data_IF_233440611693
#
_entry.id   IF_233440611693
#
_cell.length_a   1.000
_cell.length_b   1.000
_cell.length_c   1.000
_cell.angle_alpha   90.00
_cell.angle_beta   90.00
_cell.angle_gamma   90.00
#
_symmetry.space_group_name_H-M   'P 1'
#
loop_
_entity.id
_entity.type
_entity.pdbx_description
1 polymer ?
#
# COMPACT_ATOMS: atom_id res chain seq x y z
N UNK A 1 -65.53 13.60 -2.53
CA UNK A 1 -67.41 13.27 -2.49
C UNK A 1 -67.74 14.61 -3.63
N UNK A 2 -67.66 13.96 -4.87
CA UNK A 2 -68.12 14.88 -6.27
C UNK A 2 -69.41 15.41 -5.83
N UNK A 3 -69.84 16.33 -5.78
CA UNK A 3 -71.50 16.29 -6.28
C UNK A 3 -72.05 16.24 -7.60
N UNK A 4 -71.73 17.12 -8.32
CA UNK A 4 -71.58 16.90 -9.51
C UNK A 4 -71.54 15.58 -10.27
N UNK A 5 -70.80 14.64 -10.04
CA UNK A 5 -70.71 13.44 -10.58
C UNK A 5 -71.98 12.81 -9.86
N UNK A 6 -72.23 12.92 -8.57
CA UNK A 6 -73.63 11.76 -7.70
C UNK A 6 -74.80 12.35 -8.31
N UNK A 7 -74.98 14.08 -8.83
CA UNK A 7 -75.99 14.73 -9.28
C UNK A 7 -76.58 13.80 -10.64
N UNK A 8 -75.32 14.01 -11.79
CA UNK A 8 -75.31 12.92 -12.83
C UNK A 8 -75.39 11.84 -13.10
N UNK A 9 -74.65 10.79 -11.59
CA UNK A 9 -75.29 9.70 -11.25
C UNK A 9 -77.02 9.22 -11.25
N UNK A 10 -77.08 10.29 -10.28
CA UNK A 10 -78.93 9.84 -10.02
C UNK A 10 -79.60 10.21 -11.40
N UNK A 11 -79.38 11.24 -11.88
CA UNK A 11 -80.11 12.09 -13.07
C UNK A 11 -80.02 10.63 -14.12
N UNK A 12 -79.05 9.65 -14.19
CA UNK A 12 -79.14 8.99 -15.07
C UNK A 12 -79.54 7.56 -14.56
N UNK A 13 -79.53 7.19 -13.66
CA UNK A 13 -80.17 5.93 -12.97
C UNK A 13 -81.70 6.37 -13.16
N UNK A 14 -81.92 7.69 -12.53
CA UNK A 14 -83.44 8.15 -12.71
C UNK A 14 -84.40 8.20 -14.20
N UNK A 15 -83.83 8.51 -15.20
CA UNK A 15 -83.60 8.21 -16.78
C UNK A 15 -83.75 7.04 -16.87
N UNK A 16 -82.86 5.92 -16.38
CA UNK A 16 -82.54 4.69 -16.73
C UNK A 16 -83.70 4.02 -15.93
N UNK A 17 -84.31 4.04 -15.52
CA UNK A 17 -85.92 3.62 -15.07
C UNK A 17 -86.96 4.41 -15.43
N UNK A 18 -87.18 5.44 -16.57
CA UNK A 18 -87.94 5.89 -17.35
C UNK A 18 -88.94 6.82 -16.44
N UNK A 19 -88.40 7.40 -15.00
CA UNK A 19 -88.75 8.57 -14.40
C UNK A 19 -89.02 9.72 -14.43
N UNK A 20 -89.68 10.25 -14.38
CA UNK A 20 -89.58 12.02 -14.60
C UNK A 20 -89.06 12.19 -13.18
N UNK A 21 -88.70 13.90 -13.12
CA UNK A 21 -87.89 14.42 -11.56
C UNK A 21 -89.17 14.28 -10.64
N UNK A 22 -90.59 14.62 -11.49
CA UNK A 22 -91.76 14.96 -10.16
C UNK A 22 -91.81 13.41 -10.02
N UNK A 23 -91.77 12.27 -10.79
CA UNK A 23 -92.73 10.96 -10.18
C UNK A 23 -91.33 10.29 -9.18
N UNK A 24 -89.98 10.55 -9.38
CA UNK A 24 -88.75 10.29 -8.31
C UNK A 24 -89.30 11.44 -7.26
N UNK A 25 -89.57 12.79 -7.44
CA UNK A 25 -90.18 13.34 -5.96
C UNK A 25 -91.06 13.06 -5.40
N UNK A 26 -92.16 12.35 -5.75
CA UNK A 26 -93.67 11.91 -5.41
C UNK A 26 -93.15 11.07 -4.71
N UNK A 27 -92.08 9.80 -5.36
CA UNK A 27 -91.88 8.93 -4.19
C UNK A 27 -91.26 9.29 -3.50
N UNK A 28 -90.42 9.64 -2.87
CA UNK A 28 -89.92 10.67 -1.86
C UNK A 28 -89.72 11.03 -1.09
N UNK A 29 -91.23 11.91 -1.38
CA UNK A 29 -92.33 13.01 -1.00
C UNK A 29 -91.21 14.44 -0.80
N UNK A 30 -90.80 14.07 -1.75
CA UNK A 30 -90.01 16.23 -1.90
C UNK A 30 -90.62 16.62 -3.06
N UNK A 31 -90.22 17.88 -2.93
CA UNK A 31 -90.47 18.86 -4.07
C UNK A 31 -89.54 18.66 -5.63
N UNK A 32 -90.39 18.38 -7.35
CA UNK A 32 -89.64 18.32 -7.52
C UNK A 32 -88.15 18.82 -8.09
N UNK A 33 -88.71 20.00 -7.20
CA UNK A 33 -87.09 21.33 -7.51
C UNK A 33 -86.07 20.64 -6.73
N UNK A 34 -86.30 20.01 -5.39
CA UNK A 34 -85.18 19.46 -4.90
C UNK A 34 -84.52 17.94 -5.70
N UNK A 35 -85.23 17.35 -6.33
CA UNK A 35 -84.51 16.47 -7.12
C UNK A 35 -83.65 17.56 -8.19
N UNK A 36 -84.23 17.99 -9.08
CA UNK A 36 -83.58 18.84 -9.71
C UNK A 36 -82.19 19.80 -9.27
N UNK A 37 -82.29 20.05 -7.85
CA UNK A 37 -80.61 20.26 -7.02
C UNK A 37 -80.15 19.22 -6.90
N UNK A 38 -80.48 18.56 -6.75
CA UNK A 38 -79.93 17.37 -6.70
C UNK A 38 -79.04 16.84 -7.60
N UNK A 39 -79.74 16.51 -9.02
CA UNK A 39 -79.03 16.41 -9.88
C UNK A 39 -78.44 17.33 -10.92
N UNK A 40 -78.45 18.63 -10.50
CA UNK A 40 -77.47 19.48 -11.04
C UNK A 40 -75.99 19.70 -10.26
N UNK A 41 -76.04 18.74 -8.72
CA UNK A 41 -74.70 18.52 -8.21
C UNK A 41 -75.15 20.03 -6.78
N UNK A 42 -76.04 20.91 -7.04
CA UNK A 42 -76.32 22.08 -6.24
C UNK A 42 -76.05 21.73 -4.75
N UNK A 43 -77.08 20.66 -4.31
CA UNK A 43 -76.73 20.19 -3.59
C UNK A 43 -77.25 18.83 -3.10
N UNK A 44 -76.82 17.61 -2.15
CA UNK A 44 -77.43 16.30 -1.75
C UNK A 44 -78.50 16.30 -1.32
N UNK A 45 -78.93 15.17 -1.18
CA UNK A 45 -80.77 14.82 -0.58
C UNK A 45 -80.12 15.24 1.02
N UNK A 46 -81.07 14.91 2.07
CA UNK A 46 -81.07 15.11 3.23
C UNK A 46 -80.47 13.07 3.55
N UNK A 47 -79.57 13.20 4.51
CA UNK A 47 -78.97 11.58 5.01
C UNK A 47 -79.86 10.99 5.22
N UNK A 48 -81.38 11.70 5.90
CA UNK A 48 -82.42 10.04 6.28
C UNK A 48 -83.22 9.80 5.00
N UNK A 49 -82.80 10.75 3.65
CA UNK A 49 -83.30 10.26 2.35
C UNK A 49 -82.54 9.41 1.81
N UNK A 50 -81.26 8.98 1.95
CA UNK A 50 -80.62 8.31 1.39
C UNK A 50 -80.59 6.82 0.97
N UNK A 51 -81.26 6.09 2.38
CA UNK A 51 -81.67 4.43 1.85
C UNK A 51 -83.29 4.53 0.82
N UNK A 52 -83.74 5.59 1.31
CA UNK A 52 -85.28 5.49 -0.09
C UNK A 52 -84.85 6.30 -1.30
N UNK A 53 -83.69 7.04 -1.56
CA UNK A 53 -83.28 7.78 -2.90
C UNK A 53 -82.62 6.34 -3.31
N UNK A 54 -81.98 5.60 -2.72
CA UNK A 54 -80.81 4.48 -3.12
C UNK A 54 -82.40 3.36 -3.68
N UNK A 55 -83.15 3.41 -2.38
CA UNK A 55 -84.07 2.27 -2.99
C UNK A 55 -84.64 2.84 -4.19
N UNK A 56 -85.02 3.76 -4.51
CA UNK A 56 -86.26 4.18 -5.25
C UNK A 56 -85.50 4.43 -6.71
N UNK A 57 -84.24 4.11 -6.91
CA UNK A 57 -83.13 4.44 -7.78
C UNK A 57 -82.40 2.76 -8.12
N UNK A 58 -82.78 1.90 -7.02
CA UNK A 58 -81.86 0.36 -7.37
C UNK A 58 -80.44 0.33 -7.35
N UNK A 59 -79.66 1.48 -6.58
CA UNK A 59 -78.56 1.45 -6.22
C UNK A 59 -78.08 1.15 -4.95
N UNK A 60 -76.79 1.04 -4.59
CA UNK A 60 -76.30 0.70 -3.09
C UNK A 60 -75.39 1.94 -2.72
N UNK A 61 -75.54 2.53 -1.40
CA UNK A 61 -74.98 3.20 -0.99
C UNK A 61 -74.18 3.75 -1.01
N UNK A 62 -72.73 2.93 -1.57
CA UNK A 62 -71.79 3.26 -1.46
C UNK A 62 -71.59 3.63 -3.36
N UNK A 63 -72.41 3.17 -3.97
CA UNK A 63 -72.37 3.96 -5.69
C UNK A 63 -73.10 5.00 -5.53
N UNK A 64 -73.96 5.63 -4.74
CA UNK A 64 -74.29 6.60 -4.61
C UNK A 64 -73.52 7.82 -4.27
N UNK A 65 -72.48 7.10 -2.96
CA UNK A 65 -71.50 8.26 -2.46
C UNK A 65 -70.60 8.07 -3.82
N UNK A 66 -70.01 7.56 -3.92
CA UNK A 66 -69.14 7.45 -4.98
C UNK A 66 -69.30 7.91 -6.51
N UNK A 67 -70.62 8.40 -6.95
CA UNK A 67 -71.44 8.74 -7.83
C UNK A 67 -71.02 7.76 -9.52
N UNK A 68 -70.71 6.59 -9.13
CA UNK A 68 -70.64 5.47 -10.29
C UNK A 68 -70.57 4.36 -9.75
N UNK A 69 -71.08 3.12 -11.12
CA UNK A 69 -71.39 2.09 -10.50
C UNK A 69 -70.25 0.89 -9.90
N UNK A 70 -70.09 0.77 -8.71
CA UNK A 70 -68.53 0.11 -8.31
C UNK A 70 -68.92 -1.42 -8.98
N UNK A 71 -68.38 -1.42 -10.60
CA UNK A 71 -67.69 -2.74 -10.54
C UNK A 71 -67.13 -4.04 -9.96
N UNK A 72 -67.32 -4.55 -9.57
CA UNK A 72 -67.02 -5.30 -8.48
C UNK A 72 -65.78 -6.46 -9.21
N UNK A 73 -64.72 -6.24 -10.15
CA UNK A 73 -64.18 -6.69 -11.20
C UNK A 73 -62.79 -6.22 -10.69
N UNK A 74 -62.53 -5.24 -10.35
CA UNK A 74 -61.14 -4.76 -10.61
C UNK A 74 -59.78 -4.77 -9.48
N UNK A 75 -60.44 -5.56 -8.48
CA UNK A 75 -59.87 -6.11 -7.44
C UNK A 75 -58.65 -7.07 -7.35
N UNK A 76 -58.69 -7.86 -8.87
CA UNK A 76 -57.59 -9.11 -8.16
C UNK A 76 -56.32 -8.55 -9.29
N UNK A 77 -56.75 -8.11 -10.17
CA UNK A 77 -55.83 -7.54 -11.47
C UNK A 77 -54.38 -6.81 -10.72
N UNK A 78 -55.02 -5.53 -9.84
CA UNK A 78 -54.13 -4.74 -9.01
C UNK A 78 -53.18 -5.61 -8.03
N UNK A 79 -53.92 -6.74 -7.51
CA UNK A 79 -52.80 -7.39 -6.50
C UNK A 79 -52.14 -8.08 -7.26
N UNK A 80 -52.09 -8.75 -8.06
CA UNK A 80 -51.18 -9.56 -9.20
C UNK A 80 -50.03 -8.81 -9.58
N UNK A 81 -50.39 -8.00 -9.95
CA UNK A 81 -49.27 -6.99 -11.20
C UNK A 81 -48.27 -6.16 -9.26
N UNK A 82 -48.71 -5.51 -8.56
CA UNK A 82 -48.17 -5.63 -7.62
C UNK A 82 -47.10 -6.49 -6.63
N UNK A 83 -47.82 -7.89 -6.75
CA UNK A 83 -47.01 -8.90 -6.18
C UNK A 83 -45.77 -9.08 -7.12
N UNK A 84 -45.93 -9.21 -8.60
CA UNK A 84 -45.00 -9.62 -9.60
C UNK A 84 -43.81 -8.69 -9.60
N UNK A 85 -44.21 -7.12 -9.37
CA UNK A 85 -43.26 -6.01 -9.34
C UNK A 85 -42.05 -5.93 -8.17
N UNK A 86 -42.56 -6.32 -6.95
CA UNK A 86 -42.06 -6.15 -5.79
C UNK A 86 -41.27 -7.77 -5.71
N UNK A 87 -41.87 -8.99 -6.45
CA UNK A 87 -40.67 -10.05 -6.50
C UNK A 87 -39.78 -9.34 -7.29
N UNK A 88 -39.91 -8.88 -8.36
CA UNK A 88 -38.85 -8.86 -9.36
C UNK A 88 -37.85 -7.81 -8.69
N UNK A 89 -38.22 -6.97 -8.32
CA UNK A 89 -37.22 -5.91 -7.25
C UNK A 89 -36.54 -6.65 -6.23
N UNK A 90 -37.14 -7.36 -5.84
CA UNK A 90 -36.34 -8.07 -4.88
C UNK A 90 -35.11 -9.02 -5.57
N UNK A 91 -35.44 -9.87 -6.72
CA UNK A 91 -34.45 -10.80 -7.44
C UNK A 91 -33.28 -8.72 -8.15
N UNK A 92 -33.42 -8.33 -8.90
CA UNK A 92 -32.84 -7.15 -8.78
C UNK A 92 -32.12 -6.50 -7.98
N UNK A 93 -32.48 -6.14 -6.67
CA UNK A 93 -31.51 -5.75 -5.59
C UNK A 93 -30.55 -6.49 -5.02
N UNK A 94 -31.65 -7.80 -5.18
CA UNK A 94 -30.08 -9.35 -4.72
C UNK A 94 -28.91 -9.05 -5.68
N UNK A 95 -29.49 -8.92 -6.92
CA UNK A 95 -28.24 -9.10 -7.44
C UNK A 95 -27.02 -8.00 -7.93
N UNK A 96 -28.06 -6.87 -7.39
CA UNK A 96 -27.01 -6.02 -7.31
C UNK A 96 -26.17 -5.77 -5.75
N UNK A 97 -26.82 -5.76 -5.53
CA UNK A 97 -26.17 -6.38 -3.76
C UNK A 97 -24.69 -7.54 -3.69
N UNK A 98 -25.02 -8.67 -4.71
CA UNK A 98 -24.36 -9.65 -4.77
C UNK A 98 -23.49 -8.95 -5.66
N UNK A 99 -23.43 -8.15 -6.76
CA UNK A 99 -22.60 -7.04 -7.33
C UNK A 99 -21.76 -6.58 -6.39
N UNK A 100 -22.06 -5.43 -5.54
CA UNK A 100 -21.22 -4.48 -4.78
C UNK A 100 -20.86 -5.55 -3.72
N UNK A 101 -21.03 -6.41 -3.08
CA UNK A 101 -20.07 -7.40 -2.12
C UNK A 101 -18.88 -8.25 -3.42
N UNK A 102 -18.84 -8.49 -4.08
CA UNK A 102 -18.06 -8.61 -5.25
C UNK A 102 -17.04 -7.77 -5.54
N UNK A 103 -17.37 -6.91 -6.06
CA UNK A 103 -16.91 -5.44 -6.14
C UNK A 103 -15.61 -5.17 -5.04
N UNK A 104 -16.73 -5.30 -3.52
CA UNK A 104 -15.91 -5.15 -2.69
C UNK A 104 -14.99 -5.94 -2.34
N UNK A 105 -15.10 -7.25 -2.17
CA UNK A 105 -13.92 -8.49 -2.23
C UNK A 105 -12.92 -8.10 -3.16
N UNK A 106 -13.15 -8.18 -4.37
CA UNK A 106 -11.87 -7.64 -5.07
C UNK A 106 -11.39 -6.50 -4.46
N UNK A 107 -11.36 -5.65 -4.76
CA UNK A 107 -10.81 -4.20 -3.54
C UNK A 107 -9.90 -4.49 -2.54
N UNK A 108 -10.72 -5.08 -1.36
CA UNK A 108 -9.85 -5.74 -0.80
C UNK A 108 -8.97 -6.78 -1.06
N UNK A 109 -9.21 -7.75 -2.12
CA UNK A 109 -7.94 -8.60 -1.89
C UNK A 109 -6.82 -7.87 -3.06
N UNK A 110 -7.40 -6.62 -3.79
CA UNK A 110 -6.32 -5.68 -4.48
C UNK A 110 -5.40 -5.18 -3.21
N UNK A 111 -6.19 -5.02 -2.11
CA UNK A 111 -5.95 -3.75 -1.08
C UNK A 111 -4.61 -4.68 -0.44
N UNK A 112 -5.16 -5.70 -0.10
CA UNK A 112 -4.29 -6.80 0.95
C UNK A 112 -2.96 -7.55 -0.53
N UNK A 113 -3.19 -7.55 -1.25
CA UNK A 113 -1.48 -7.61 -2.12
C UNK A 113 -0.77 -6.70 -2.82
N UNK A 114 -1.48 -5.51 -2.46
CA UNK A 114 -0.71 -3.99 -2.61
C UNK A 114 0.43 -4.17 -1.16
N UNK A 115 -0.05 -4.37 0.20
CA UNK A 115 0.12 -3.89 1.08
C UNK A 115 1.32 -5.54 1.40
N UNK A 116 0.77 -6.79 0.83
CA UNK A 116 1.46 -7.83 1.04
C UNK A 116 2.97 -7.68 -0.01
N UNK A 117 2.92 -6.73 -1.19
CA UNK A 117 4.14 -6.86 -2.04
C UNK A 117 4.81 -5.87 -1.05
N UNK A 118 4.62 -5.19 -0.71
CA UNK A 118 4.88 -3.86 0.08
C UNK A 118 6.05 -4.50 1.05
N UNK A 119 5.40 -5.25 2.20
CA UNK A 119 5.41 -6.04 2.97
C UNK A 119 7.24 -6.89 2.57
N UNK A 120 6.72 -7.73 1.49
CA UNK A 120 7.88 -8.56 0.87
C UNK A 120 9.09 -7.47 0.17
N UNK A 121 8.58 -6.18 -0.20
CA UNK A 121 10.00 -5.60 -0.94
C UNK A 121 10.71 -4.98 0.53
N UNK A 122 10.18 -4.25 1.53
CA UNK A 122 10.41 -3.63 2.61
C UNK A 122 11.18 -4.49 3.06
N UNK A 123 11.13 -5.69 3.56
CA UNK A 123 11.62 -6.97 4.01
C UNK A 123 12.68 -7.92 3.11
N UNK A 124 13.01 -7.15 2.17
CA UNK A 124 13.91 -8.29 1.84
C UNK A 124 15.67 -8.35 1.73
N UNK A 125 15.74 -9.34 2.37
CA UNK A 125 17.43 -9.48 2.83
C UNK A 125 18.05 -8.94 2.03
N UNK A 126 18.54 -7.92 3.21
CA UNK A 126 19.80 -6.82 2.75
C UNK A 126 21.03 -7.56 2.82
N UNK A 127 21.95 -7.91 1.98
CA UNK A 127 23.19 -8.38 2.64
C UNK A 127 24.04 -7.61 1.65
N UNK A 128 24.63 -6.44 1.98
CA UNK A 128 25.24 -5.25 1.11
C UNK A 128 26.61 -4.28 1.91
N UNK A 129 27.01 -3.91 1.72
CA UNK A 129 28.32 -3.15 2.41
C UNK A 129 28.42 -1.39 1.46
N UNK A 130 28.44 -0.46 2.65
CA UNK A 130 28.21 0.60 1.83
C UNK A 130 29.52 1.64 2.31
N UNK A 131 30.51 2.49 1.44
CA UNK A 131 30.62 3.76 2.17
C UNK A 131 29.74 4.38 2.74
N UNK A 132 30.25 5.11 4.34
CA UNK A 132 29.89 6.38 4.63
C UNK A 132 29.75 7.02 3.73
N UNK A 133 29.13 8.03 3.98
CA UNK A 133 28.86 9.29 2.70
C UNK A 133 29.74 10.46 3.36
N UNK A 134 30.61 10.92 2.75
CA UNK A 134 31.93 12.02 2.67
C UNK A 134 31.52 13.13 3.95
N UNK A 135 30.17 13.77 3.67
CA UNK A 135 30.01 14.79 4.22
C UNK A 135 28.94 14.18 5.31
N UNK A 136 29.01 13.34 5.86
CA UNK A 136 27.54 12.81 7.37
C UNK A 136 28.64 13.00 8.37
N UNK A 137 28.00 13.68 9.63
CA UNK A 137 28.57 14.04 10.66
C UNK A 137 29.12 12.76 11.12
N UNK A 138 29.28 11.93 11.31
CA UNK A 138 30.03 10.49 11.74
C UNK A 138 31.14 10.69 10.65
N UNK A 139 31.29 11.26 9.43
CA UNK A 139 32.47 11.44 8.48
C UNK A 139 33.33 12.61 8.79
N UNK A 140 32.87 13.08 8.63
CA UNK A 140 33.46 15.00 9.65
C UNK A 140 34.28 14.94 10.50
N UNK A 141 33.34 14.12 11.42
CA UNK A 141 33.68 13.72 13.12
C UNK A 141 35.25 13.01 13.07
N UNK A 142 35.08 11.73 12.24
CA UNK A 142 36.18 11.13 12.07
C UNK A 142 37.34 11.96 11.29
N UNK A 143 36.96 12.81 10.62
CA UNK A 143 38.23 13.63 9.78
C UNK A 143 38.91 14.53 10.98
N UNK A 144 38.07 14.73 11.52
CA UNK A 144 38.77 15.26 12.83
C UNK A 144 39.94 14.74 13.63
N UNK A 145 39.43 14.03 14.09
CA UNK A 145 40.08 12.67 14.71
C UNK A 145 41.40 12.18 14.03
N UNK A 146 41.35 11.53 12.25
CA UNK A 146 42.27 10.96 11.87
C UNK A 146 43.10 12.11 10.92
N UNK A 147 42.93 13.59 11.39
CA UNK A 147 43.39 14.07 10.58
C UNK A 147 43.45 14.18 8.80
N UNK A 148 44.89 14.44 8.88
CA UNK A 148 44.83 15.39 7.14
C UNK A 148 44.72 13.84 5.83
N UNK A 149 45.21 12.71 6.92
CA UNK A 149 45.28 11.52 6.11
C UNK A 149 43.68 10.82 5.83
N UNK A 150 42.98 11.55 6.53
CA UNK A 150 41.42 10.99 6.44
C UNK A 150 40.75 9.62 6.98
N UNK A 151 40.24 8.83 6.83
CA UNK A 151 39.60 7.98 7.20
C UNK A 151 38.45 7.24 5.99
N UNK A 152 38.57 5.87 6.19
CA UNK A 152 37.90 5.07 5.77
C UNK A 152 36.64 4.55 6.75
N UNK A 153 35.50 4.87 6.53
CA UNK A 153 34.55 4.01 6.98
C UNK A 153 33.46 3.52 6.39
N UNK A 154 32.94 2.62 6.44
CA UNK A 154 31.95 1.48 6.03
C UNK A 154 30.91 0.51 6.97
N UNK A 155 29.53 0.62 6.76
CA UNK A 155 28.96 -0.07 7.46
C UNK A 155 28.16 -1.26 6.40
N UNK A 156 28.50 -2.43 7.29
CA UNK A 156 27.57 -3.44 5.96
C UNK A 156 26.09 -3.91 6.86
N UNK A 157 25.67 -4.75 5.97
CA UNK A 157 24.11 -5.08 6.66
C UNK A 157 23.50 -6.52 5.55
N UNK A 158 23.78 -7.38 6.96
CA UNK A 158 23.77 -9.02 6.41
C UNK A 158 22.56 -9.29 7.32
N UNK A 159 21.24 -9.47 6.26
CA UNK A 159 20.45 -10.10 6.83
C UNK A 159 20.81 -12.01 7.19
N UNK A 160 21.38 -12.44 6.52
CA UNK A 160 21.70 -13.89 6.42
C UNK A 160 22.73 -14.38 7.32
N UNK A 161 22.43 -15.57 8.25
CA UNK A 161 23.32 -15.37 9.49
C UNK A 161 25.05 -15.74 8.54
N UNK A 162 26.08 -15.53 9.48
CA UNK A 162 27.18 -15.82 9.45
C UNK A 162 28.55 -16.20 10.27
N UNK A 163 29.29 -17.16 10.63
CA UNK A 163 30.03 -17.65 11.67
C UNK A 163 31.30 -16.93 11.70
N UNK A 164 31.64 -16.32 11.00
CA UNK A 164 32.46 -15.11 10.99
C UNK A 164 33.25 -14.26 9.70
N UNK A 165 33.38 -13.33 9.82
CA UNK A 165 34.23 -11.84 9.61
C UNK A 165 35.51 -11.99 9.05
N UNK A 166 36.45 -12.31 8.21
CA UNK A 166 37.31 -12.15 7.88
C UNK A 166 37.69 -10.84 7.84
N UNK A 167 39.25 -10.43 7.52
CA UNK A 167 39.58 -9.14 6.88
C UNK A 167 40.89 -9.42 6.95
N UNK A 168 41.05 -9.33 5.30
CA UNK A 168 43.05 -9.66 4.75
C UNK A 168 43.35 -8.65 4.65
N UNK A 169 44.91 -8.33 4.60
CA UNK A 169 45.62 -7.38 4.38
C UNK A 169 46.59 -8.39 3.29
N UNK A 170 46.68 -7.42 2.11
CA UNK A 170 47.65 -8.53 1.06
C UNK A 170 48.66 -7.04 0.71
N UNK A 171 50.12 -7.15 0.85
CA UNK A 171 51.25 -6.30 0.93
C UNK A 171 51.53 -6.61 -0.54
N UNK A 172 51.66 -5.19 -1.38
CA UNK A 172 52.48 -5.56 -2.79
C UNK A 172 53.84 -4.15 -2.79
N UNK A 173 55.21 -4.69 -2.85
CA UNK A 173 56.17 -3.88 -3.41
C UNK A 173 56.43 -4.70 -4.51
N UNK A 174 56.21 -2.89 -5.47
CA UNK A 174 56.66 -2.73 -6.98
C UNK A 174 56.00 -4.06 -7.49
N UNK A 175 54.57 -3.75 -7.40
CA UNK A 175 53.56 -4.82 -8.51
C UNK A 175 53.63 -6.26 -8.07
N UNK A 176 54.51 -6.70 -6.58
CA UNK A 176 54.47 -8.10 -6.25
C UNK A 176 53.94 -8.11 -5.30
N UNK A 177 53.17 -9.52 -4.87
CA UNK A 177 52.71 -9.79 -3.64
C UNK A 177 53.51 -10.33 -2.21
N UNK A 178 54.45 -9.41 -1.28
CA UNK A 178 55.07 -10.05 -0.59
C UNK A 178 54.57 -10.52 0.72
N UNK A 179 53.26 -10.15 1.27
CA UNK A 179 52.16 -11.30 2.68
C UNK A 179 50.93 -11.04 1.99
N UNK A 180 50.49 -11.83 3.34
CA UNK A 180 49.06 -11.69 3.01
C UNK A 180 48.80 -12.35 3.96
N UNK A 181 48.44 -11.86 5.09
CA UNK A 181 47.81 -11.63 6.64
C UNK A 181 46.28 -11.57 6.77
N UNK A 182 45.45 -12.05 7.79
CA UNK A 182 44.53 -11.72 8.08
C UNK A 182 43.86 -11.69 9.48
N UNK A 183 42.78 -11.36 9.71
CA UNK A 183 42.14 -11.29 11.06
C UNK A 183 40.23 -11.42 11.10
N UNK A 184 40.88 -12.66 12.11
CA UNK A 184 39.15 -13.23 12.16
C UNK A 184 38.29 -12.54 13.22
N UNK A 185 37.05 -12.19 13.42
CA UNK A 185 36.35 -11.98 14.48
C UNK A 185 35.16 -13.32 14.06
N UNK A 186 35.37 -13.91 15.12
CA UNK A 186 34.37 -15.02 15.31
C UNK A 186 32.98 -15.18 16.17
N UNK A 187 31.69 -15.19 15.90
CA UNK A 187 30.15 -15.38 16.42
C UNK A 187 29.68 -16.90 16.72
N UNK A 188 30.55 -17.58 15.91
CA UNK A 188 29.83 -19.01 16.40
C UNK A 188 29.03 -19.26 17.71
N UNK A 189 29.38 -18.63 18.69
CA UNK A 189 28.58 -18.92 20.26
C UNK A 189 27.61 -17.98 20.59
N UNK A 190 27.75 -16.57 19.49
CA UNK A 190 26.85 -15.76 20.17
C UNK A 190 25.98 -15.10 18.79
N UNK A 191 25.96 -15.72 17.70
CA UNK A 191 25.18 -15.10 16.41
C UNK A 191 25.72 -14.30 15.81
N UNK A 192 25.54 -13.80 14.77
CA UNK A 192 26.08 -12.78 14.02
C UNK A 192 25.21 -11.81 13.97
N UNK A 193 26.16 -10.37 13.83
CA UNK A 193 25.47 -8.96 13.72
C UNK A 193 24.80 -8.98 12.45
N UNK A 194 23.30 -8.63 12.03
CA UNK A 194 22.76 -8.04 11.41
C UNK A 194 23.16 -6.68 10.50
N UNK A 195 24.01 -5.84 11.84
CA UNK A 195 25.07 -4.72 11.13
C UNK A 195 26.45 -4.39 11.64
N UNK A 196 27.11 -3.83 11.24
CA UNK A 196 28.36 -3.51 11.72
C UNK A 196 29.02 -2.47 10.83
N UNK A 197 29.87 -1.83 11.39
CA UNK A 197 30.92 -0.55 11.06
C UNK A 197 32.53 -1.52 10.76
N UNK A 198 33.20 -1.15 9.38
CA UNK A 198 34.63 -1.31 9.33
C UNK A 198 35.01 0.25 9.10
N UNK A 199 35.92 0.48 10.21
CA UNK A 199 36.92 1.51 10.26
C UNK A 199 38.16 1.47 10.14
N UNK A 200 38.89 2.49 8.66
CA UNK A 200 40.30 2.09 8.48
C UNK A 200 40.79 3.33 8.54
N UNK A 201 41.58 3.89 9.66
CA UNK A 201 42.20 4.57 10.08
C UNK A 201 44.22 4.58 9.71
N UNK A 202 44.30 5.17 8.10
CA UNK A 202 45.32 5.20 7.96
C UNK A 202 46.12 6.79 9.14
N UNK A 203 47.46 6.77 9.52
CA UNK A 203 47.68 7.16 10.63
C UNK A 203 50.15 7.67 10.13
N UNK A 204 49.87 8.45 8.99
CA UNK A 204 51.26 8.29 8.39
C UNK A 204 52.26 9.05 8.63
N UNK A 205 51.73 9.80 10.23
CA UNK A 205 52.93 10.24 10.80
C UNK A 205 53.36 9.01 11.32
N UNK A 206 52.97 8.35 12.23
CA UNK A 206 53.63 6.87 13.14
C UNK A 206 53.33 5.90 11.52
N UNK A 207 53.67 5.99 10.19
CA UNK A 207 53.57 4.79 9.73
C UNK A 207 52.63 3.72 10.02
N UNK A 208 51.45 3.90 10.52
CA UNK A 208 50.64 2.90 10.79
C UNK A 208 48.75 2.95 9.94
N UNK A 209 48.65 1.90 9.62
CA UNK A 209 47.11 1.69 9.73
C UNK A 209 46.68 1.00 10.89
N UNK A 210 45.51 1.93 11.59
CA UNK A 210 44.44 0.87 12.46
C UNK A 210 42.98 0.84 11.74
N UNK A 211 42.79 -0.66 12.25
CA UNK A 211 41.42 -1.58 11.79
C UNK A 211 40.44 -1.39 12.98
N UNK A 212 39.70 -1.26 12.55
CA UNK A 212 38.59 -1.31 13.67
C UNK A 212 37.30 -2.03 13.36
N UNK A 213 36.97 -2.86 13.62
CA UNK A 213 35.48 -3.70 13.28
C UNK A 213 34.81 -3.19 14.20
N UNK A 214 33.54 -3.37 14.53
CA UNK A 214 32.37 -2.83 15.70
C UNK A 214 31.48 -3.11 15.16
N UNK A 215 30.59 -4.52 15.63
CA UNK A 215 29.42 -5.24 15.39
C UNK A 215 28.47 -4.70 16.74
N UNK A 216 26.95 -5.33 16.78
CA UNK A 216 26.11 -5.55 17.80
C UNK A 216 26.76 -6.27 18.78
N UNK A 217 27.99 -6.17 19.48
CA UNK A 217 28.42 -6.75 20.66
C UNK A 217 29.78 -6.95 20.61
N UNK A 218 30.45 -6.89 19.84
CA UNK A 218 31.69 -7.10 19.77
C UNK A 218 32.67 -6.13 18.94
N UNK A 219 34.27 -6.23 19.23
CA UNK A 219 34.99 -5.02 18.32
C UNK A 219 36.02 -5.93 18.72
N UNK A 220 37.01 -5.82 17.30
CA UNK A 220 38.31 -6.08 16.77
C UNK A 220 39.18 -5.03 16.63
N UNK A 221 40.00 -5.10 17.20
CA UNK A 221 40.66 -3.50 17.00
C UNK A 221 42.75 -3.74 16.81
N UNK A 222 43.21 -3.63 15.61
CA UNK A 222 43.97 -3.92 15.29
C UNK A 222 44.89 -2.74 14.77
N UNK A 223 46.27 -3.10 14.64
CA UNK A 223 46.89 -2.01 13.52
C UNK A 223 48.03 -2.47 12.77
N UNK A 224 48.58 -2.36 11.61
CA UNK A 224 49.55 -2.95 10.75
C UNK A 224 50.24 -1.81 10.29
N UNK A 225 51.95 -1.66 10.39
CA UNK A 225 52.36 -1.34 9.78
C UNK A 225 52.71 -0.82 8.16
N UNK A 226 52.88 0.24 7.72
CA UNK A 226 53.33 0.51 6.38
C UNK A 226 54.78 1.17 6.04
N UNK A 227 54.92 0.55 4.43
CA UNK A 227 56.34 1.39 4.54
C UNK A 227 57.38 1.15 5.48
N UNK A 228 57.27 -0.09 6.32
CA UNK A 228 58.73 -0.56 6.63
C UNK A 228 59.48 -0.86 6.43
N UNK A 229 60.66 -0.12 7.21
CA UNK A 229 61.99 -0.34 6.81
C UNK A 229 62.53 0.74 5.42
N UNK A 230 61.49 1.74 4.86
CA UNK A 230 62.00 2.20 3.75
C UNK A 230 62.51 3.70 4.15
N UNK A 231 63.55 4.25 4.03
CA UNK A 231 64.18 5.75 4.52
C UNK A 231 63.56 7.23 4.36
N UNK A 232 63.00 6.90 2.81
CA UNK A 232 62.19 8.38 1.91
C UNK A 232 60.66 8.34 2.27
N UNK A 233 60.19 7.11 2.93
CA UNK A 233 58.82 7.02 2.70
C UNK A 233 58.00 8.21 3.18
N UNK A 234 58.80 9.07 4.25
CA UNK A 234 58.34 10.37 4.15
C UNK A 234 57.67 11.11 2.87
N UNK A 235 58.12 11.19 2.27
CA UNK A 235 58.21 12.07 1.08
C UNK A 235 57.64 11.25 -0.37
N UNK A 236 56.91 10.53 -0.03
CA UNK A 236 55.78 9.11 -0.37
C UNK A 236 54.46 10.26 -1.15
N UNK A 237 54.18 10.06 -2.46
CA UNK A 237 52.60 10.35 -2.35
C UNK A 237 51.66 9.37 -2.24
N UNK A 238 50.94 9.73 -1.82
CA UNK A 238 49.92 8.88 -1.43
C UNK A 238 48.25 9.17 -2.34
N UNK A 239 47.48 7.93 -2.17
CA UNK A 239 46.44 7.63 -2.65
C UNK A 239 45.62 6.63 -2.04
N UNK A 240 43.85 6.90 -1.82
CA UNK A 240 43.70 5.12 -1.35
C UNK A 240 42.39 5.20 -2.21
N UNK A 241 42.30 3.84 -3.28
CA UNK A 241 40.81 3.16 -3.90
C UNK A 241 40.27 2.49 -2.86
N UNK A 242 39.06 3.02 -2.58
CA UNK A 242 37.66 2.29 -1.97
C UNK A 242 36.52 2.05 -3.13
N UNK A 243 35.94 0.94 -2.61
CA UNK A 243 34.32 0.73 -3.34
C UNK A 243 33.79 2.39 -3.23
N UNK A 244 33.00 2.67 -3.87
CA UNK A 244 32.41 4.31 -4.34
C UNK A 244 31.16 3.92 -4.37
N UNK A 245 30.29 2.65 -4.20
CA UNK A 245 28.76 2.37 -4.15
C UNK A 245 28.66 1.24 -3.37
N UNK A 246 27.55 0.92 -2.96
CA UNK A 246 26.93 -0.36 -1.83
C UNK A 246 27.29 -1.44 -2.66
N UNK A 247 27.42 -2.23 -2.86
CA UNK A 247 28.73 -3.47 -3.08
C UNK A 247 27.29 -5.28 -2.30
N UNK A 248 26.64 -5.34 -3.13
CA UNK A 248 26.34 -6.86 -2.30
C UNK A 248 27.31 -7.67 -1.51
N UNK A 249 27.27 -8.47 -0.40
CA UNK A 249 27.84 -9.27 -0.36
C UNK A 249 27.95 -10.67 -0.78
N UNK A 250 28.74 -11.34 -0.80
CA UNK A 250 28.78 -12.36 -1.61
C UNK A 250 29.62 -13.14 -0.37
N UNK A 251 29.00 -14.17 0.10
CA UNK A 251 29.38 -15.38 1.40
C UNK A 251 30.46 -16.18 1.11
N UNK A 252 30.92 -16.35 1.79
CA UNK A 252 32.60 -17.48 1.07
C UNK A 252 33.26 -17.19 -0.33
N UNK A 253 33.28 -15.69 0.06
CA UNK A 253 33.88 -14.83 -0.98
C UNK A 253 35.25 -13.72 -0.33
N UNK A 254 36.06 -13.49 -0.75
CA UNK A 254 37.03 -12.29 -0.52
C UNK A 254 36.38 -10.99 -1.02
N UNK A 255 36.18 -10.11 -0.64
CA UNK A 255 35.55 -8.84 -1.62
C UNK A 255 36.40 -7.65 -1.05
N UNK A 256 36.99 -7.13 -2.50
CA UNK A 256 37.30 -5.84 -2.40
C UNK A 256 36.87 -4.80 -1.17
N UNK A 257 37.50 -3.96 -0.21
CA UNK A 257 37.18 -2.98 0.75
C UNK A 257 37.76 -1.48 -0.01
N UNK A 258 39.57 -1.58 0.05
CA UNK A 258 40.01 -0.43 0.31
C UNK A 258 41.85 -0.56 -0.38
N UNK A 259 42.50 -0.17 -1.21
CA UNK A 259 43.63 -0.35 -1.41
C UNK A 259 44.59 1.18 -1.20
N UNK A 260 45.79 1.41 -0.22
CA UNK A 260 46.37 2.35 0.15
C UNK A 260 47.48 2.11 -1.08
N UNK A 261 48.08 3.30 -1.76
CA UNK A 261 48.85 3.31 -2.56
C UNK A 261 50.24 4.12 -2.30
N UNK A 262 51.22 3.81 -2.63
CA UNK A 262 52.66 4.83 -2.09
C UNK A 262 53.27 4.51 -3.31
N UNK A 263 54.07 5.94 -4.11
CA UNK A 263 55.07 5.84 -4.63
C UNK A 263 56.02 6.99 -4.42
N UNK A 264 57.12 6.94 -4.51
CA UNK A 264 57.84 7.90 -4.56
C UNK A 264 57.55 8.87 -5.99
N UNK A 265 57.91 8.43 -7.35
CA UNK A 265 57.71 9.02 -8.37
C UNK A 265 56.23 9.75 -8.83
N UNK A 266 55.66 8.14 -9.32
CA UNK A 266 54.14 8.46 -10.29
C UNK A 266 53.42 7.12 -9.50
N UNK A 267 52.24 8.04 -8.94
CA UNK A 267 50.74 7.10 -8.71
C UNK A 267 49.93 6.77 -9.63
N UNK A 268 49.45 5.33 -10.25
CA UNK A 268 48.57 5.23 -10.65
C UNK A 268 47.07 4.83 -9.90
N UNK A 269 46.26 5.76 -9.64
CA UNK A 269 45.06 5.22 -8.67
C UNK A 269 44.43 3.99 -9.91
N UNK A 270 43.95 3.04 -9.68
CA UNK A 270 42.97 2.13 -10.12
C UNK A 270 41.75 1.26 -9.53
N UNK A 271 40.44 1.03 -9.77
CA UNK A 271 39.67 0.93 -9.05
C UNK A 271 40.26 -0.22 -8.03
N UNK A 272 39.35 -0.53 -6.96
CA UNK A 272 39.84 -1.83 -5.72
C UNK A 272 39.60 -3.05 -6.51
N UNK A 273 38.22 -2.91 -7.54
CA UNK A 273 38.25 -4.30 -7.97
C UNK A 273 39.21 -5.03 -8.91
N UNK A 274 40.27 -4.14 -9.28
CA UNK A 274 41.30 -4.55 -10.22
C UNK A 274 42.27 -5.62 -9.54
N UNK A 275 42.26 -5.29 -7.83
CA UNK A 275 43.72 -5.67 -7.17
C UNK A 275 42.96 -7.21 -7.00
N UNK A 276 41.46 -7.24 -7.00
CA UNK A 276 40.99 -8.54 -6.56
C UNK A 276 40.95 -9.75 -7.68
N UNK A 277 41.46 -8.91 -9.06
CA UNK A 277 41.62 -10.00 -10.39
C UNK A 277 42.97 -9.99 -10.40
N UNK A 278 43.82 -10.38 -9.76
CA UNK A 278 45.47 -10.02 -9.76
C UNK A 278 46.29 -9.61 -10.40
N UNK A 279 45.44 -8.40 -11.51
CA UNK A 279 45.89 -7.48 -12.56
C UNK A 279 46.72 -5.90 -12.06
N UNK A 280 47.51 -6.47 -10.77
CA UNK A 280 48.17 -5.37 -9.87
C UNK A 280 49.48 -5.00 -11.13
N UNK A 281 49.45 -3.56 -11.36
CA UNK A 281 50.03 -2.92 -11.93
C UNK A 281 51.63 -2.56 -11.81
N UNK A 282 52.93 -3.25 -12.19
CA UNK A 282 54.13 -2.75 -11.61
C UNK A 282 54.62 -1.49 -11.47
N UNK A 283 53.75 -0.46 -11.65
CA UNK A 283 53.92 1.13 -11.59
C UNK A 283 53.90 1.77 -10.15
N UNK A 284 53.10 1.45 -8.89
CA UNK A 284 53.25 1.34 -7.68
C UNK A 284 54.10 1.11 -6.94
N UNK A 285 55.17 1.92 -6.24
CA UNK A 285 56.36 1.10 -5.60
C UNK A 285 55.91 0.27 -4.09
N UNK A 286 54.43 0.89 -3.31
CA UNK A 286 54.32 -0.03 -2.56
C UNK A 286 52.28 0.04 -2.59
N UNK A 287 51.90 -0.58 -2.30
CA UNK A 287 50.10 -1.51 -1.82
C UNK A 287 49.57 -2.12 -1.12
N UNK A 288 48.85 -1.68 0.16
CA UNK A 288 47.96 -2.18 1.06
C UNK A 288 46.61 -2.39 0.38
N UNK A 289 46.49 -3.74 0.23
CA UNK A 289 45.18 -3.88 -0.25
C UNK A 289 44.38 -4.96 1.14
N UNK A 290 43.28 -4.65 1.27
CA UNK A 290 42.24 -4.86 2.17
C UNK A 290 40.95 -5.34 1.75
N UNK A 291 40.86 -6.41 1.96
CA UNK A 291 39.71 -7.31 1.22
C UNK A 291 38.75 -7.99 3.06
N UNK A 292 37.33 -8.18 2.26
CA UNK A 292 37.20 -9.32 3.68
C UNK A 292 36.17 -10.28 3.00
N UNK A 293 35.63 -10.85 4.07
CA UNK A 293 34.96 -12.23 3.54
C UNK A 293 33.97 -12.38 4.19
N UNK A 294 32.90 -12.88 4.70
CA UNK A 294 31.68 -12.99 5.21
C UNK A 294 31.54 -14.56 5.20
N UNK A 295 32.43 -15.35 6.38
CA UNK A 295 31.91 -16.75 6.75
C UNK A 295 31.04 -17.92 6.69
N UNK A 296 30.04 -18.56 6.45
CA UNK A 296 29.12 -19.12 6.83
C UNK A 296 29.87 -20.34 7.47
N UNK A 297 28.81 -21.33 7.85
CA UNK A 297 28.95 -22.57 8.21
C UNK A 297 29.48 -23.84 7.36
N UNK A 298 30.04 -24.34 6.98
CA UNK A 298 30.29 -25.80 6.15
C UNK A 298 28.90 -26.48 6.34
N UNK A 299 28.45 -26.49 5.43
CA UNK A 299 26.98 -27.81 5.67
C UNK A 299 27.53 -29.15 5.87
#
# INVERSE_FOLDING_TARGET
MDLIRIGQYIAGKRKALGLTQKQLAEKLGVSDKSVSKWERGVCLPDVSLYTELCAALGIGINEFLSGDDIAENDLPRRAEENILQTAADGKRRQKRLKCMVAALLIVSAAALSIIGAYLIRTNRPENVIRPVEKESTEMQTLKLIAGLDGAYMYRYTASDDFLSLRIYLTEYHFGKQVSKENWELSYRDIGSPKEGTILIVPDFENFQVKLILADGGSKLSTSFPILEGEENRKYFARAGASIEDETPITFESEQPLLALIYSENSLQLRAVQEFAAGSVSPVNDYAYYISLEFCKAEQ
#
